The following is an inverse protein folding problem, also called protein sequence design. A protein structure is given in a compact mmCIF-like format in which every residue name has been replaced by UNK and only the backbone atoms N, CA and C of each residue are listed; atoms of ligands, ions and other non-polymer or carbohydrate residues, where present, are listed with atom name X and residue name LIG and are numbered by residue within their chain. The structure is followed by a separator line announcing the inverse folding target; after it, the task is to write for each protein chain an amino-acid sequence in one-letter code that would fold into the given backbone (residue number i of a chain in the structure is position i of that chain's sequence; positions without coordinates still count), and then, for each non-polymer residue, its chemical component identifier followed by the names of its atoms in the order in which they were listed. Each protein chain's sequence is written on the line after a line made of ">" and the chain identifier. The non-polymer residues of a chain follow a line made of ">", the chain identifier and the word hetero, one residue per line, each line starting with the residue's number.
data_IF_204396868761
#
_entry.id   IF_204396868761
#
_cell.length_a   1.000
_cell.length_b   1.000
_cell.length_c   1.000
_cell.angle_alpha   90.00
_cell.angle_beta   90.00
_cell.angle_gamma   90.00
#
_symmetry.space_group_name_H-M   'P 1'
#
loop_
_entity.id
_entity.type
_entity.pdbx_description
1 polymer ?
#
# COMPACT_ATOMS: atom_id res chain seq x y z
N UNK A 1 -35.41 -9.38 -34.39
CA UNK A 1 -34.63 -8.84 -33.35
C UNK A 1 -33.63 -9.37 -32.74
N UNK A 2 -32.39 -8.11 -32.28
CA UNK A 2 -32.45 -6.56 -32.46
C UNK A 2 -30.54 -6.50 -32.42
N UNK A 3 -30.62 -6.32 -33.86
CA UNK A 3 -28.89 -5.96 -34.01
C UNK A 3 -28.99 -4.23 -33.69
N UNK A 4 -30.33 -3.74 -33.12
CA UNK A 4 -30.33 -2.51 -32.27
C UNK A 4 -29.18 -2.10 -31.29
N UNK A 5 -29.30 -3.66 -30.48
CA UNK A 5 -29.02 -3.73 -29.44
C UNK A 5 -27.39 -3.58 -29.01
N UNK A 6 -26.54 -4.45 -29.86
CA UNK A 6 -25.28 -4.38 -30.07
C UNK A 6 -24.81 -3.05 -30.58
N UNK A 7 -24.86 -2.69 -31.36
CA UNK A 7 -24.88 -0.97 -32.14
C UNK A 7 -25.01 -0.45 -30.88
N UNK A 8 -25.78 -0.12 -29.88
CA UNK A 8 -25.94 0.88 -28.78
C UNK A 8 -24.83 0.59 -28.00
N UNK A 9 -24.41 -0.59 -27.41
CA UNK A 9 -23.61 -1.07 -26.25
C UNK A 9 -22.66 -0.75 -27.26
N UNK A 10 -22.23 -0.79 -28.28
CA UNK A 10 -20.41 -0.21 -28.73
C UNK A 10 -20.74 1.54 -28.88
N UNK A 11 -22.02 1.91 -29.51
CA UNK A 11 -22.03 3.06 -28.85
C UNK A 11 -21.63 4.27 -27.53
N UNK A 12 -22.32 3.26 -26.32
CA UNK A 12 -22.17 3.61 -24.94
C UNK A 12 -21.00 3.34 -24.71
N UNK A 13 -20.23 2.14 -24.85
CA UNK A 13 -18.89 2.08 -24.43
C UNK A 13 -18.23 2.67 -24.97
N UNK A 14 -17.82 2.42 -25.92
CA UNK A 14 -16.44 3.32 -27.18
C UNK A 14 -16.77 4.38 -27.38
N UNK A 15 -17.79 4.91 -27.64
CA UNK A 15 -18.16 6.57 -27.44
C UNK A 15 -17.07 7.52 -26.46
N UNK A 16 -17.53 6.93 -24.84
CA UNK A 16 -16.89 8.04 -23.86
C UNK A 16 -15.45 7.34 -23.86
N UNK A 17 -14.84 6.74 -24.18
CA UNK A 17 -13.76 6.26 -24.45
C UNK A 17 -12.63 6.52 -25.84
N UNK A 18 -13.42 6.69 -26.88
CA UNK A 18 -13.07 7.73 -27.91
C UNK A 18 -13.26 9.14 -27.84
N UNK A 19 -14.11 9.79 -27.17
CA UNK A 19 -13.96 10.80 -26.55
C UNK A 19 -12.87 11.03 -25.65
N UNK A 20 -12.71 10.55 -24.33
CA UNK A 20 -11.63 10.62 -23.36
C UNK A 20 -10.27 10.76 -24.37
N UNK A 21 -10.12 9.79 -25.17
CA UNK A 21 -8.78 9.59 -26.06
C UNK A 21 -8.54 10.59 -26.45
N UNK A 22 -9.83 11.09 -27.64
CA UNK A 22 -9.82 12.15 -28.60
C UNK A 22 -9.29 13.50 -28.22
N UNK A 23 -9.82 14.12 -26.92
CA UNK A 23 -9.67 14.71 -25.91
C UNK A 23 -8.36 14.91 -25.53
N UNK A 24 -7.69 13.68 -25.21
CA UNK A 24 -6.42 13.79 -24.95
C UNK A 24 -5.36 13.91 -25.56
N UNK A 25 -5.76 13.28 -27.05
CA UNK A 25 -5.11 13.63 -28.45
C UNK A 25 -5.09 14.85 -28.79
N UNK A 26 -6.47 15.67 -28.88
CA UNK A 26 -6.35 17.07 -29.47
C UNK A 26 -5.31 18.14 -28.37
N UNK A 27 -5.71 17.62 -27.14
CA UNK A 27 -4.96 18.02 -26.44
C UNK A 27 -2.97 17.80 -26.27
N UNK A 28 -2.81 16.87 -27.02
CA UNK A 28 -1.11 17.02 -26.76
C UNK A 28 -1.22 17.22 -28.54
N UNK A 29 -1.78 17.17 -29.50
CA UNK A 29 -2.03 17.75 -30.72
C UNK A 29 -2.08 19.28 -30.65
N UNK A 30 -2.86 20.16 -29.97
CA UNK A 30 -2.45 21.55 -29.07
C UNK A 30 -1.76 21.83 -28.50
N UNK A 31 -1.19 20.58 -27.57
CA UNK A 31 0.55 21.72 -26.81
C UNK A 31 1.07 20.99 -27.89
N UNK A 32 1.45 20.30 -28.82
CA UNK A 32 2.64 20.53 -29.73
C UNK A 32 2.62 21.16 -30.87
N UNK A 33 1.53 21.45 -31.30
CA UNK A 33 1.26 23.14 -32.87
C UNK A 33 1.46 23.84 -31.89
N UNK A 34 1.38 24.16 -30.36
CA UNK A 34 2.10 25.85 -29.53
C UNK A 34 3.63 25.52 -29.55
N UNK A 35 4.10 24.09 -29.51
CA UNK A 35 5.54 23.70 -29.72
C UNK A 35 6.18 23.80 -31.08
N UNK A 36 5.71 24.13 -32.30
CA UNK A 36 5.88 24.42 -33.53
C UNK A 36 7.26 23.36 -34.30
N UNK A 37 6.47 22.27 -34.14
CA UNK A 37 7.36 20.97 -35.04
C UNK A 37 6.44 19.89 -35.30
N UNK A 38 5.96 20.22 -36.46
CA UNK A 38 5.42 18.89 -37.20
C UNK A 38 6.69 18.05 -37.76
N UNK A 39 6.83 16.77 -37.63
CA UNK A 39 6.59 15.35 -38.58
C UNK A 39 6.52 14.06 -38.19
N UNK A 40 4.85 13.78 -39.12
CA UNK A 40 4.61 12.63 -38.38
C UNK A 40 4.78 11.47 -38.86
N UNK A 41 6.53 11.27 -38.40
CA UNK A 41 6.45 9.89 -38.98
C UNK A 41 7.54 9.12 -38.37
N UNK A 42 7.23 9.17 -36.64
CA UNK A 42 7.38 8.63 -35.27
C UNK A 42 6.47 7.82 -34.46
N UNK A 43 5.24 7.33 -35.44
CA UNK A 43 4.19 6.65 -34.47
C UNK A 43 4.12 5.36 -34.91
N UNK A 44 4.98 4.16 -34.55
CA UNK A 44 5.14 3.08 -34.99
C UNK A 44 4.09 2.22 -35.69
N UNK A 45 4.11 1.83 -36.82
CA UNK A 45 3.76 0.82 -37.29
C UNK A 45 2.68 -0.48 -37.00
N UNK A 46 3.12 -0.67 -35.75
CA UNK A 46 1.91 -1.50 -34.74
C UNK A 46 0.95 -0.92 -34.83
N UNK A 47 0.57 0.59 -33.98
CA UNK A 47 -0.69 0.96 -33.53
C UNK A 47 -2.35 1.02 -34.34
N UNK A 48 -1.64 1.08 -35.55
CA UNK A 48 -2.91 1.07 -36.43
C UNK A 48 -3.51 -0.36 -36.96
N UNK A 49 -2.31 -0.75 -37.12
CA UNK A 49 -2.45 -2.83 -38.02
C UNK A 49 -3.41 -3.21 -37.29
N UNK A 50 -4.08 -3.20 -36.00
CA UNK A 50 -4.88 -3.94 -35.74
C UNK A 50 -6.53 -2.91 -35.64
N UNK A 51 -6.66 -1.87 -35.22
CA UNK A 51 -7.66 -1.47 -35.79
C UNK A 51 -8.62 -1.27 -37.17
N UNK A 52 -7.26 -1.18 -38.26
CA UNK A 52 -6.97 -1.35 -39.53
C UNK A 52 -6.99 -2.64 -39.99
N UNK A 53 -7.09 -4.10 -39.43
CA UNK A 53 -7.40 -5.07 -39.56
C UNK A 53 -8.42 -5.67 -39.26
N UNK A 54 -8.97 -4.72 -37.77
CA UNK A 54 -10.93 -5.12 -37.28
C UNK A 54 -11.51 -4.82 -37.68
N UNK A 55 -11.39 -3.19 -38.69
CA UNK A 55 -12.17 -2.33 -39.85
C UNK A 55 -12.42 -3.03 -41.51
N UNK A 56 -11.17 -3.86 -41.48
CA UNK A 56 -11.54 -4.50 -42.61
C UNK A 56 -11.91 -5.89 -42.49
N UNK A 57 -12.06 -6.24 -40.98
CA UNK A 57 -12.66 -7.32 -41.32
C UNK A 57 -14.14 -7.16 -40.58
N UNK A 58 -14.71 -6.31 -40.42
CA UNK A 58 -15.71 -5.79 -40.53
C UNK A 58 -16.22 -4.79 -41.76
N UNK A 59 -15.78 -4.45 -42.14
CA UNK A 59 -16.00 -3.90 -43.83
C UNK A 59 -15.88 -5.41 -45.07
N UNK A 60 -15.37 -6.11 -44.43
CA UNK A 60 -15.92 -7.15 -44.96
C UNK A 60 -17.24 -8.30 -44.77
N UNK A 61 -17.43 -8.18 -43.48
CA UNK A 61 -18.32 -8.69 -43.62
C UNK A 61 -19.80 -8.29 -43.47
N UNK A 62 -19.55 -6.85 -43.33
CA UNK A 62 -20.68 -6.11 -43.82
C UNK A 62 -21.17 -5.43 -45.74
N UNK A 63 -19.67 -5.95 -46.61
CA UNK A 63 -19.73 -5.96 -47.99
C UNK A 63 -19.46 -7.13 -48.54
N UNK A 64 -19.06 -7.99 -47.99
CA UNK A 64 -19.02 -9.32 -49.04
C UNK A 64 -19.68 -10.36 -48.25
N UNK A 65 -20.53 -10.85 -47.40
CA UNK A 65 -21.51 -11.44 -47.09
C UNK A 65 -22.68 -11.35 -47.63
N UNK A 66 -22.62 -10.20 -48.69
CA UNK A 66 -24.27 -9.60 -49.73
C UNK A 66 -23.91 -10.09 -50.69
N UNK A 67 -22.68 -10.28 -51.40
CA UNK A 67 -22.51 -11.03 -52.31
C UNK A 67 -22.18 -12.34 -52.38
N UNK A 68 -21.82 -12.86 -50.98
CA UNK A 68 -21.62 -14.38 -50.74
C UNK A 68 -23.11 -15.40 -51.05
N UNK A 69 -24.68 -14.30 -50.92
CA UNK A 69 -25.65 -15.21 -50.76
C UNK A 69 -25.85 -15.70 -52.45
N UNK A 70 -24.88 -15.64 -53.74
CA UNK A 70 -24.91 -15.53 -55.20
C UNK A 70 -24.10 -17.40 -55.25
N UNK A 71 -23.12 -17.65 -54.36
CA UNK A 71 -22.23 -19.05 -54.88
C UNK A 71 -21.61 -19.53 -53.83
N UNK A 72 -22.42 -20.85 -53.57
CA UNK A 72 -21.97 -21.56 -52.49
C UNK A 72 -21.21 -22.75 -51.98
N UNK A 73 -19.76 -21.86 -51.41
CA UNK A 73 -18.83 -22.36 -51.06
C UNK A 73 -18.59 -22.69 -50.05
N UNK A 74 -19.01 -23.93 -49.06
CA UNK A 74 -18.43 -24.64 -47.94
C UNK A 74 -17.64 -24.29 -46.86
N UNK A 75 -16.31 -24.07 -47.90
CA UNK A 75 -15.37 -23.73 -47.13
C UNK A 75 -15.43 -22.48 -46.42
N UNK A 76 -15.93 -21.52 -46.92
CA UNK A 76 -15.76 -19.91 -45.91
C UNK A 76 -16.55 -20.53 -44.85
N UNK A 77 -17.81 -21.31 -45.04
CA UNK A 77 -18.24 -21.20 -43.56
C UNK A 77 -17.31 -22.02 -42.22
N UNK A 78 -16.74 -23.05 -42.55
CA UNK A 78 -16.22 -23.55 -41.68
C UNK A 78 -14.84 -22.36 -41.41
N UNK A 79 -14.15 -21.31 -42.03
CA UNK A 79 -13.44 -20.44 -41.51
C UNK A 79 -14.25 -19.45 -40.95
N UNK A 80 -15.26 -19.35 -40.99
CA UNK A 80 -16.63 -18.25 -40.43
C UNK A 80 -16.42 -18.42 -38.59
N UNK A 81 -17.01 -19.73 -38.79
CA UNK A 81 -17.28 -20.60 -37.39
C UNK A 81 -16.01 -20.71 -36.80
N UNK A 82 -15.13 -21.09 -37.16
CA UNK A 82 -13.90 -20.58 -36.41
C UNK A 82 -13.81 -19.59 -35.74
N UNK A 83 -13.72 -18.32 -36.57
CA UNK A 83 -13.74 -16.47 -36.23
C UNK A 83 -14.46 -16.43 -35.26
N UNK A 84 -15.57 -16.77 -35.52
CA UNK A 84 -16.92 -16.75 -34.13
C UNK A 84 -16.44 -17.02 -32.99
N UNK A 85 -16.06 -18.60 -32.94
CA UNK A 85 -15.74 -19.34 -31.78
C UNK A 85 -14.89 -18.70 -31.06
N UNK A 86 -13.47 -18.16 -31.21
CA UNK A 86 -12.38 -17.66 -30.63
C UNK A 86 -12.96 -16.33 -30.42
N UNK A 87 -13.24 -15.27 -31.39
CA UNK A 87 -14.01 -14.15 -30.61
C UNK A 87 -15.11 -14.41 -29.56
N UNK A 88 -16.04 -15.24 -29.58
CA UNK A 88 -16.43 -15.69 -28.17
C UNK A 88 -15.78 -16.10 -27.23
N UNK A 89 -14.58 -16.74 -27.63
CA UNK A 89 -13.90 -17.01 -26.53
C UNK A 89 -12.76 -16.07 -25.58
N UNK A 90 -12.30 -15.17 -26.73
CA UNK A 90 -12.20 -13.88 -26.17
C UNK A 90 -13.00 -12.53 -25.32
N UNK A 91 -13.98 -12.72 -25.89
CA UNK A 91 -15.24 -12.31 -25.04
C UNK A 91 -15.60 -12.50 -23.75
N UNK A 92 -15.59 -13.95 -23.48
CA UNK A 92 -15.77 -14.23 -21.90
C UNK A 92 -14.54 -14.19 -21.43
N UNK A 93 -13.41 -14.30 -22.03
CA UNK A 93 -12.22 -14.25 -21.06
C UNK A 93 -12.05 -12.33 -20.69
N UNK A 94 -12.35 -11.80 -21.49
CA UNK A 94 -12.49 -10.55 -21.16
C UNK A 94 -13.26 -9.42 -20.27
N UNK A 95 -14.66 -10.39 -20.44
CA UNK A 95 -15.76 -10.38 -19.29
C UNK A 95 -15.35 -10.72 -17.83
N UNK A 96 -14.45 -11.91 -17.67
CA UNK A 96 -14.04 -12.76 -16.63
C UNK A 96 -13.18 -11.62 -15.98
N UNK A 97 -12.26 -11.28 -17.10
CA UNK A 97 -10.89 -9.90 -16.16
C UNK A 97 -11.49 -8.70 -15.74
N UNK A 98 -12.90 -8.52 -16.20
CA UNK A 98 -12.91 -7.14 -16.05
C UNK A 98 -13.91 -7.06 -14.30
N UNK A 99 -13.82 -8.15 -13.61
CA UNK A 99 -14.09 -8.20 -12.14
C UNK A 99 -12.63 -8.27 -11.42
N UNK A 100 -12.07 -8.45 -11.81
CA UNK A 100 -10.68 -8.58 -11.52
C UNK A 100 -9.70 -6.98 -11.44
N UNK A 101 -9.77 -6.41 -12.43
CA UNK A 101 -9.68 -5.19 -12.78
C UNK A 101 -10.11 -4.47 -12.19
N UNK A 102 -11.44 -4.19 -12.20
CA UNK A 102 -12.55 -2.95 -11.08
C UNK A 102 -12.13 -3.74 -9.54
N UNK A 103 -12.00 -5.17 -9.16
CA UNK A 103 -11.75 -4.92 -7.81
C UNK A 103 -10.63 -4.41 -7.31
N UNK A 104 -9.09 -4.70 -8.25
CA UNK A 104 -7.91 -3.77 -7.77
C UNK A 104 -8.11 -1.96 -7.59
N UNK A 105 -9.47 -1.37 -8.72
CA UNK A 105 -9.04 -0.28 -8.81
C UNK A 105 -10.05 0.58 -7.58
N UNK A 106 -11.30 -0.60 -7.36
CA UNK A 106 -12.38 -0.15 -6.17
C UNK A 106 -11.34 -0.36 -5.21
N UNK A 107 -10.66 -1.30 -4.79
CA UNK A 107 -9.58 -1.84 -3.36
C UNK A 107 -8.87 -0.74 -3.20
N UNK A 108 -8.37 -0.28 -4.30
CA UNK A 108 -6.96 0.88 -4.22
C UNK A 108 -7.75 2.24 -3.81
N UNK A 109 -8.83 2.50 -4.70
CA UNK A 109 -9.74 4.03 -4.41
C UNK A 109 -10.23 3.26 -2.93
N UNK A 110 -10.90 2.45 -2.63
CA UNK A 110 -11.15 2.22 -1.40
C UNK A 110 -10.42 2.33 -0.04
N UNK A 111 -9.31 1.91 -0.48
CA UNK A 111 -8.07 2.20 1.01
C UNK A 111 -7.90 3.53 0.97
N UNK A 112 -7.87 4.62 0.11
CA UNK A 112 -7.83 5.76 -0.43
C UNK A 112 -8.78 6.72 -0.47
N UNK A 113 -10.09 6.20 -0.19
CA UNK A 113 -10.98 7.69 0.13
C UNK A 113 -11.39 6.66 1.74
N UNK A 114 -11.32 5.68 2.20
CA UNK A 114 -11.82 5.22 3.39
C UNK A 114 -11.06 5.61 4.40
N UNK A 115 -9.47 5.79 4.39
CA UNK A 115 -8.68 6.45 4.99
C UNK A 115 -9.21 8.02 5.50
N UNK A 116 -9.64 8.72 4.55
CA UNK A 116 -10.23 10.24 4.43
C UNK A 116 -12.11 10.19 5.63
N UNK A 117 -12.56 8.89 5.59
CA UNK A 117 -13.66 9.13 5.92
C UNK A 117 -13.91 8.86 7.10
N UNK A 118 -13.00 8.20 7.74
CA UNK A 118 -13.00 7.15 9.59
C UNK A 118 -13.16 8.46 10.09
N UNK A 119 -12.63 9.99 10.01
CA UNK A 119 -12.46 10.71 11.18
C UNK A 119 -14.09 11.45 11.49
N UNK A 120 -14.76 10.60 12.01
CA UNK A 120 -15.64 11.53 12.96
C UNK A 120 -17.18 10.75 13.24
N UNK A 121 -17.36 9.88 14.35
CA UNK A 121 -18.38 10.04 15.24
C UNK A 121 -18.36 9.28 16.49
N UNK A 122 -19.01 10.02 17.70
CA UNK A 122 -18.70 10.03 18.58
C UNK A 122 -19.76 8.60 18.92
N UNK A 123 -19.47 8.16 20.43
CA UNK A 123 -20.17 7.93 21.73
C UNK A 123 -20.75 6.48 21.73
N UNK A 124 -20.49 6.25 22.43
CA UNK A 124 -20.89 4.88 23.68
C UNK A 124 -20.50 4.71 25.13
N UNK A 125 -21.15 5.95 26.17
CA UNK A 125 -20.48 5.58 27.52
C UNK A 125 -21.04 4.08 28.15
N UNK A 126 -20.20 4.31 29.25
CA UNK A 126 -20.85 3.53 30.58
C UNK A 126 -19.27 3.40 31.20
N UNK A 127 -18.44 4.02 32.32
CA UNK A 127 -19.63 4.60 33.67
C UNK A 127 -18.65 4.19 34.75
N UNK A 128 -18.23 5.06 35.26
CA UNK A 128 -17.29 5.01 36.85
C UNK A 128 -16.90 6.55 36.92
N UNK A 129 -16.93 6.54 38.42
CA UNK A 129 -17.12 7.75 39.03
C UNK A 129 -15.72 8.38 39.07
N UNK A 130 -15.74 9.50 39.62
CA UNK A 130 -14.23 10.08 40.44
C UNK A 130 -13.93 11.86 39.49
N UNK A 131 -14.49 12.67 40.29
CA UNK A 131 -14.68 14.26 39.93
C UNK A 131 -13.52 14.62 40.12
N UNK A 132 -12.97 15.69 39.66
CA UNK A 132 -12.00 17.05 39.60
C UNK A 132 -12.51 18.12 38.80
N UNK A 133 -12.28 19.36 38.60
CA UNK A 133 -13.03 20.72 38.26
C UNK A 133 -12.79 21.29 37.08
N UNK A 134 -13.48 21.90 35.98
CA UNK A 134 -13.39 22.29 34.90
C UNK A 134 -12.55 23.45 35.02
N UNK A 135 -11.84 23.87 33.96
CA UNK A 135 -11.06 24.60 33.54
C UNK A 135 -11.61 24.86 32.01
N UNK A 136 -12.62 26.23 32.22
CA UNK A 136 -12.86 26.95 31.27
C UNK A 136 -12.06 27.55 30.58
N UNK A 137 -11.92 27.64 28.60
CA UNK A 137 -10.54 28.17 28.33
C UNK A 137 -11.54 29.40 27.54
N UNK A 138 -11.25 31.00 27.96
CA UNK A 138 -11.68 31.97 27.51
C UNK A 138 -11.52 32.38 26.33
N UNK A 139 -11.88 32.37 25.16
CA UNK A 139 -12.00 32.91 24.17
C UNK A 139 -11.19 34.68 23.90
N UNK A 140 -10.68 34.64 23.08
CA UNK A 140 -10.45 36.39 22.70
C UNK A 140 -8.65 36.19 22.22
N UNK A 141 -7.78 36.20 21.09
CA UNK A 141 -7.02 36.53 20.79
C UNK A 141 -6.01 36.25 19.27
N UNK A 142 -6.33 37.22 18.25
CA UNK A 142 -5.76 36.89 17.02
C UNK A 142 -4.67 37.21 17.22
N UNK A 143 -3.50 36.49 16.86
CA UNK A 143 -2.33 36.61 16.12
C UNK A 143 -1.70 35.55 15.31
N UNK A 144 -1.41 35.57 14.04
CA UNK A 144 -1.14 35.03 13.51
C UNK A 144 0.52 34.22 13.42
N UNK A 145 0.00 32.96 13.28
CA UNK A 145 1.38 31.75 13.79
C UNK A 145 1.13 31.14 12.18
N UNK A 146 2.67 31.18 11.62
CA UNK A 146 2.65 30.99 10.45
C UNK A 146 2.66 29.51 10.03
N UNK A 147 1.79 28.92 9.33
CA UNK A 147 1.57 27.84 8.88
C UNK A 147 3.19 27.36 7.77
N UNK A 148 3.77 26.73 8.47
CA UNK A 148 5.24 26.45 8.70
C UNK A 148 4.48 25.54 7.01
N UNK A 149 4.96 26.42 5.60
CA UNK A 149 5.06 25.47 4.58
C UNK A 149 6.16 24.44 4.66
N UNK A 150 6.11 23.41 5.57
CA UNK A 150 6.99 22.50 5.58
C UNK A 150 7.02 21.69 4.51
N UNK A 151 7.75 21.31 4.00
CA UNK A 151 8.06 20.17 2.43
C UNK A 151 8.11 19.16 3.62
N UNK A 152 7.39 18.28 2.71
CA UNK A 152 7.40 17.15 3.18
C UNK A 152 8.59 16.13 4.43
N UNK A 153 7.86 15.55 5.17
CA UNK A 153 8.69 15.38 6.55
C UNK A 153 8.14 13.84 6.77
N UNK A 154 9.26 12.69 6.12
CA UNK A 154 9.04 11.36 6.46
C UNK A 154 10.01 11.28 7.48
N UNK A 155 9.39 10.28 8.23
CA UNK A 155 10.15 9.54 9.47
C UNK A 155 10.37 8.12 9.30
N UNK A 156 11.59 7.58 8.97
CA UNK A 156 11.42 6.23 9.08
C UNK A 156 11.89 5.54 10.19
N UNK A 157 11.56 4.40 10.88
CA UNK A 157 11.56 4.15 12.64
C UNK A 157 11.78 2.31 12.34
N UNK A 158 13.18 2.32 12.35
CA UNK A 158 13.53 0.57 12.22
C UNK A 158 14.19 0.10 13.48
N UNK A 159 14.19 -1.31 13.56
CA UNK A 159 14.73 -1.87 14.69
C UNK A 159 14.19 -3.12 15.39
N UNK A 160 14.33 -3.81 16.22
CA UNK A 160 14.53 -5.29 16.55
C UNK A 160 13.09 -5.29 17.01
N UNK A 161 12.16 -6.08 17.36
CA UNK A 161 10.79 -6.13 18.04
C UNK A 161 11.22 -6.06 19.22
N UNK A 162 10.30 -6.00 19.77
CA UNK A 162 10.13 -4.97 21.09
C UNK A 162 11.39 -4.53 22.04
N UNK A 163 11.84 -3.49 20.96
CA UNK A 163 12.22 -1.96 21.54
C UNK A 163 11.76 -0.47 21.53
N UNK A 164 10.73 -0.29 21.33
CA UNK A 164 10.05 0.46 21.61
C UNK A 164 9.41 1.34 20.61
N UNK A 165 9.85 0.94 19.44
CA UNK A 165 9.34 1.68 17.83
C UNK A 165 8.03 1.93 17.87
N UNK A 166 7.05 1.15 17.92
CA UNK A 166 5.43 1.30 17.53
C UNK A 166 5.10 2.27 18.53
N UNK A 167 5.46 2.34 20.16
CA UNK A 167 4.75 3.39 21.22
C UNK A 167 5.80 4.84 20.41
N UNK A 168 7.06 4.59 20.11
CA UNK A 168 7.75 5.57 20.00
C UNK A 168 7.03 6.34 18.48
N UNK A 169 6.89 5.79 17.67
CA UNK A 169 6.25 6.24 16.29
C UNK A 169 5.17 7.01 16.24
N UNK A 170 4.28 6.79 16.85
CA UNK A 170 2.95 6.45 17.78
C UNK A 170 3.17 8.13 18.20
N UNK A 171 3.74 8.33 19.11
CA UNK A 171 4.23 9.62 19.89
C UNK A 171 4.70 11.02 18.82
N UNK A 172 5.59 10.38 17.98
CA UNK A 172 5.86 11.15 17.09
C UNK A 172 5.04 11.04 15.94
N UNK A 173 4.09 10.75 15.51
CA UNK A 173 2.98 11.10 14.88
C UNK A 173 1.89 11.65 15.29
N UNK A 174 1.73 11.93 16.16
CA UNK A 174 0.94 12.71 16.87
C UNK A 174 1.49 14.11 17.63
N UNK A 175 2.91 14.01 18.00
CA UNK A 175 3.33 15.76 17.91
C UNK A 175 3.80 16.40 16.53
N UNK A 176 4.02 15.37 15.54
CA UNK A 176 4.33 16.22 14.38
C UNK A 176 3.06 16.26 13.57
N UNK A 177 2.07 15.91 14.03
CA UNK A 177 0.96 15.79 12.89
C UNK A 177 0.81 15.13 11.71
N UNK A 178 1.27 13.49 12.11
CA UNK A 178 2.07 12.70 11.05
C UNK A 178 0.89 12.01 10.53
N UNK A 179 0.42 11.14 9.56
CA UNK A 179 0.09 9.97 9.14
C UNK A 179 1.02 9.05 9.45
N UNK A 180 0.59 8.14 10.52
CA UNK A 180 1.06 6.75 10.86
C UNK A 180 1.02 5.29 10.58
N UNK A 181 2.18 4.60 10.00
CA UNK A 181 1.93 3.09 9.48
C UNK A 181 2.67 2.16 10.61
N UNK A 182 2.24 1.46 10.62
CA UNK A 182 2.87 0.29 11.48
C UNK A 182 3.00 -0.74 10.70
N UNK A 183 4.11 -1.10 10.00
CA UNK A 183 4.52 -1.84 8.63
C UNK A 183 4.35 -3.25 9.25
N UNK A 184 4.45 -3.37 10.46
CA UNK A 184 4.28 -4.38 10.94
C UNK A 184 3.39 -5.88 11.49
N UNK A 185 1.68 -4.48 11.29
CA UNK A 185 0.61 -5.24 11.32
C UNK A 185 0.35 -5.58 9.87
N UNK A 186 1.19 -5.20 8.74
CA UNK A 186 0.55 -6.08 7.17
C UNK A 186 1.14 -6.90 7.31
N UNK A 187 2.31 -7.42 7.71
CA UNK A 187 2.88 -9.00 7.81
C UNK A 187 2.24 -9.50 8.71
N UNK A 188 1.41 -8.93 9.89
CA UNK A 188 0.80 -10.24 11.07
C UNK A 188 -0.81 -10.41 10.44
N UNK A 189 -0.85 -9.03 9.67
CA UNK A 189 -2.23 -9.44 9.15
C UNK A 189 -2.41 -10.99 7.98
N UNK A 190 -1.43 -10.50 6.91
CA UNK A 190 -0.80 -11.40 6.41
C UNK A 190 -0.35 -13.01 6.78
N UNK A 191 0.24 -12.91 7.53
CA UNK A 191 0.65 -14.18 8.59
C UNK A 191 -0.84 -14.81 8.92
N UNK A 192 -1.74 -14.43 9.90
CA UNK A 192 -2.81 -14.94 10.20
C UNK A 192 -3.60 -15.40 9.09
N UNK A 193 -3.80 -14.54 8.08
CA UNK A 193 -4.71 -14.53 7.15
C UNK A 193 -4.42 -16.27 6.08
N UNK A 194 -2.82 -16.05 6.35
CA UNK A 194 -2.49 -17.72 5.76
C UNK A 194 -2.46 -18.96 6.30
N UNK A 195 -2.62 -18.48 8.08
CA UNK A 195 -2.84 -19.34 9.09
C UNK A 195 -4.18 -19.74 9.04
N UNK A 196 -4.92 -18.67 9.28
CA UNK A 196 -6.44 -19.28 9.27
C UNK A 196 -6.95 -19.82 7.86
N UNK A 197 -6.27 -19.46 6.66
CA UNK A 197 -6.74 -20.28 5.43
C UNK A 197 -6.37 -21.84 5.27
N UNK A 198 -5.20 -22.48 6.50
CA UNK A 198 -4.96 -23.83 6.27
C UNK A 198 -3.67 -23.41 5.40
N UNK A 199 -2.67 -22.06 4.86
CA UNK A 199 -1.54 -22.32 4.15
C UNK A 199 -0.26 -22.50 4.97
N UNK A 200 0.41 -23.35 4.39
CA UNK A 200 1.74 -23.46 5.09
C UNK A 200 2.37 -21.79 5.10
N UNK A 201 2.97 -21.54 5.75
CA UNK A 201 3.30 -20.19 6.28
C UNK A 201 4.66 -20.23 5.52
N UNK A 202 5.61 -21.50 5.00
CA UNK A 202 6.48 -21.36 4.40
C UNK A 202 6.58 -21.21 3.01
N UNK A 203 5.16 -21.46 2.47
CA UNK A 203 5.36 -21.65 1.31
C UNK A 203 5.30 -19.89 0.29
N UNK A 204 6.05 -19.63 0.17
CA UNK A 204 6.02 -18.52 -0.52
C UNK A 204 5.56 -17.48 -1.62
N UNK A 205 4.79 -18.61 -2.56
CA UNK A 205 3.88 -18.39 -3.12
C UNK A 205 2.32 -17.86 -2.23
N UNK A 206 2.11 -19.16 -1.98
CA UNK A 206 0.83 -19.18 -1.05
C UNK A 206 0.49 -18.12 -0.49
N UNK A 207 1.68 -17.40 0.52
CA UNK A 207 1.68 -16.62 1.43
C UNK A 207 1.57 -15.34 0.77
N UNK A 208 2.48 -14.95 -0.50
CA UNK A 208 2.10 -13.93 -0.88
C UNK A 208 1.02 -13.65 -2.14
N UNK A 209 0.00 -14.59 -2.06
CA UNK A 209 -1.33 -14.50 -2.88
C UNK A 209 -2.21 -13.60 -1.29
N UNK A 210 -1.95 -14.55 -0.22
CA UNK A 210 -2.61 -13.89 0.76
C UNK A 210 -2.31 -12.08 1.20
N UNK A 211 -0.83 -12.15 1.09
CA UNK A 211 -0.76 -10.30 0.96
C UNK A 211 -0.70 -9.18 -0.10
N UNK A 212 -1.52 -9.99 -1.62
CA UNK A 212 -2.24 -9.29 -2.55
C UNK A 212 -3.41 -9.27 -2.30
N UNK A 213 -4.35 -10.00 -1.69
CA UNK A 213 -5.68 -10.21 -1.72
C UNK A 213 -5.88 -9.47 -0.16
N UNK A 214 -5.24 -8.55 0.57
CA UNK A 214 -5.35 -8.07 1.92
C UNK A 214 -5.70 -6.74 1.58
N UNK A 215 -7.03 -6.81 2.63
CA UNK A 215 -7.64 -5.41 2.74
C UNK A 215 -7.05 -4.54 3.81
N UNK A 216 -7.36 -3.17 3.58
CA UNK A 216 -7.55 -2.08 4.84
C UNK A 216 -8.17 -2.25 6.03
N UNK A 217 -9.07 -3.26 5.44
CA UNK A 217 -10.45 -4.02 7.54
C UNK A 217 -9.39 -5.25 7.39
N UNK A 218 -8.37 -6.28 7.14
CA UNK A 218 -8.10 -6.49 7.27
C UNK A 218 -7.19 -6.28 8.89
N UNK A 219 -6.55 -5.11 8.56
CA UNK A 219 -5.51 -4.29 10.04
C UNK A 219 -6.44 -3.93 10.95
N UNK A 220 -7.56 -4.29 10.94
CA UNK A 220 -9.11 -3.16 12.29
C UNK A 220 -8.64 -4.86 13.44
N UNK A 221 -8.65 -5.30 13.46
CA UNK A 221 -8.20 -7.16 13.72
C UNK A 221 -7.53 -7.00 15.17
N UNK A 222 -7.93 -6.73 16.31
CA UNK A 222 -7.63 -6.12 17.64
C UNK A 222 -6.64 -7.69 17.93
N UNK A 223 -6.35 -8.18 17.45
CA UNK A 223 -5.90 -9.65 17.40
C UNK A 223 -4.12 -9.81 16.82
N UNK A 224 -4.09 -8.97 16.01
CA UNK A 224 -3.20 -8.74 15.19
C UNK A 224 -1.46 -8.22 16.08
N UNK A 225 -1.93 -7.28 17.21
CA UNK A 225 -1.11 -7.25 17.70
C UNK A 225 -0.39 -8.44 19.22
N UNK A 226 -1.09 -9.26 19.33
CA UNK A 226 -0.79 -10.43 19.57
C UNK A 226 0.48 -11.29 19.80
N UNK A 227 1.08 -11.90 20.65
CA UNK A 227 2.24 -12.98 20.47
C UNK A 227 2.10 -13.96 19.32
N UNK A 228 1.11 -14.70 19.19
CA UNK A 228 1.28 -15.31 17.99
C UNK A 228 1.23 -14.80 16.47
N UNK A 229 0.38 -13.97 16.22
CA UNK A 229 0.86 -12.92 15.04
C UNK A 229 2.02 -12.38 15.04
N UNK A 230 2.82 -12.03 15.69
CA UNK A 230 4.00 -11.54 15.21
C UNK A 230 4.42 -12.77 14.89
N UNK A 231 4.73 -14.16 15.84
CA UNK A 231 5.56 -15.36 14.52
C UNK A 231 4.54 -15.27 13.92
N UNK A 232 3.73 -15.55 13.15
CA UNK A 232 3.56 -15.90 11.92
C UNK A 232 4.06 -14.58 11.39
N UNK A 233 3.95 -13.65 11.56
CA UNK A 233 4.48 -12.09 10.69
C UNK A 233 6.20 -12.61 10.60
N UNK A 234 6.38 -12.65 11.48
CA UNK A 234 8.36 -13.24 10.98
C UNK A 234 8.26 -14.34 10.33
N UNK A 235 7.85 -15.26 10.00
CA UNK A 235 7.59 -16.29 9.35
C UNK A 235 7.99 -15.38 7.79
N UNK A 236 6.60 -15.23 7.16
CA UNK A 236 5.98 -15.21 6.19
C UNK A 236 6.73 -13.75 5.58
N UNK A 237 7.27 -12.64 6.24
CA UNK A 237 8.36 -11.21 6.33
C UNK A 237 9.59 -12.07 5.60
N UNK A 238 10.20 -13.47 5.37
CA UNK A 238 10.74 -13.80 4.92
C UNK A 238 10.82 -13.80 3.44
N UNK A 239 10.23 -14.15 3.05
CA UNK A 239 9.36 -14.58 1.24
C UNK A 239 9.52 -12.98 0.81
N UNK A 240 10.12 -13.04 -0.52
CA UNK A 240 10.31 -12.11 -1.17
C UNK A 240 8.96 -11.96 -2.06
N UNK A 241 8.01 -12.78 -2.45
CA UNK A 241 6.65 -12.48 -3.12
C UNK A 241 5.60 -11.63 -1.74
N UNK A 242 5.61 -12.14 -0.72
CA UNK A 242 5.17 -11.23 0.72
C UNK A 242 5.22 -9.86 0.39
N UNK A 243 6.84 -9.67 0.80
CA UNK A 243 7.38 -8.20 0.73
C UNK A 243 7.31 -7.55 -0.86
N UNK A 244 7.16 -8.03 -1.77
CA UNK A 244 6.88 -7.45 -3.16
C UNK A 244 5.09 -6.96 -3.09
N UNK A 245 4.62 -7.75 -2.79
CA UNK A 245 3.35 -7.59 -2.83
C UNK A 245 2.83 -5.87 -1.49
N UNK A 246 3.83 -6.08 -0.91
CA UNK A 246 3.25 -4.95 0.38
C UNK A 246 4.17 -3.71 0.03
N UNK A 247 5.46 -4.09 -0.49
CA UNK A 247 5.73 -2.75 -0.84
C UNK A 247 5.07 -1.91 -1.59
N UNK A 248 4.76 -1.82 -2.66
CA UNK A 248 3.31 -0.89 -3.37
C UNK A 248 2.99 0.00 -2.17
N UNK A 249 2.15 -0.34 -1.37
CA UNK A 249 1.22 0.37 -0.39
C UNK A 249 2.19 1.12 0.80
N UNK A 250 3.62 0.42 1.17
CA UNK A 250 4.42 1.08 1.95
C UNK A 250 5.00 2.31 1.26
N UNK A 251 5.01 2.34 0.24
CA UNK A 251 6.13 3.07 -0.89
C UNK A 251 4.92 4.56 -0.83
N UNK A 252 4.18 4.20 -1.56
CA UNK A 252 2.37 5.40 -2.04
C UNK A 252 2.20 5.96 -0.11
N UNK A 253 2.37 4.98 0.66
CA UNK A 253 2.33 5.75 2.21
C UNK A 253 3.27 6.41 2.68
N UNK A 254 4.29 6.41 2.27
CA UNK A 254 5.24 7.11 2.63
C UNK A 254 5.66 8.62 1.50
N UNK A 255 5.07 8.06 0.45
CA UNK A 255 5.25 8.86 -0.95
C UNK A 255 4.03 10.66 -0.56
N UNK A 256 3.26 10.44 0.58
CA UNK A 256 2.19 11.39 0.63
C UNK A 256 2.49 13.12 1.10
N UNK A 257 2.24 14.10 0.08
CA UNK A 257 2.11 14.90 0.32
C UNK A 257 2.32 16.01 1.89
N UNK A 258 1.50 15.32 2.67
CA UNK A 258 2.01 15.78 3.87
C UNK A 258 2.99 15.17 5.19
N UNK A 259 3.75 13.91 4.62
CA UNK A 259 4.62 13.39 4.95
C UNK A 259 4.30 12.12 6.02
N UNK A 260 4.68 11.18 6.52
CA UNK A 260 4.34 10.33 7.11
C UNK A 260 5.48 9.99 8.42
N UNK A 261 5.07 9.06 9.16
CA UNK A 261 5.23 8.12 10.33
C UNK A 261 5.56 6.76 10.14
N UNK A 262 6.20 5.83 9.85
CA UNK A 262 6.78 4.55 8.80
C UNK A 262 7.45 3.66 10.05
N UNK A 263 6.93 2.92 11.09
CA UNK A 263 7.56 2.06 11.89
C UNK A 263 8.16 0.36 11.32
N UNK A 264 9.02 -0.31 11.32
CA UNK A 264 9.16 -1.37 10.44
C UNK A 264 10.43 -2.06 11.04
N UNK A 265 10.97 -2.60 9.72
CA UNK A 265 12.35 -3.26 9.73
C UNK A 265 13.60 -2.69 8.38
N UNK A 266 13.21 -2.27 7.93
CA UNK A 266 13.64 -1.93 6.58
C UNK A 266 13.10 -0.67 5.79
N UNK A 267 12.42 -0.16 6.71
CA UNK A 267 11.97 1.56 6.31
C UNK A 267 12.64 2.59 5.58
N UNK A 268 13.68 2.63 6.27
CA UNK A 268 14.73 3.63 5.88
C UNK A 268 15.87 2.93 4.63
N UNK A 269 15.87 1.33 4.67
CA UNK A 269 16.90 1.13 3.69
C UNK A 269 15.82 0.86 2.23
N UNK A 270 14.88 0.32 2.52
CA UNK A 270 14.13 -0.33 1.78
C UNK A 270 12.83 0.71 0.61
N UNK A 271 11.82 0.49 1.55
CA UNK A 271 10.71 1.51 1.44
C UNK A 271 10.66 2.51 1.61
N UNK A 272 11.32 3.85 2.50
CA UNK A 272 11.80 5.40 2.41
C UNK A 272 13.01 5.24 2.24
N UNK A 273 14.16 4.96 1.24
CA UNK A 273 15.32 5.22 1.65
C UNK A 273 15.98 6.72 1.74
N UNK A 274 14.70 7.42 0.74
CA UNK A 274 14.85 9.43 0.74
C UNK A 274 14.11 9.77 2.25
N UNK A 275 13.73 9.01 2.65
CA UNK A 275 12.99 9.58 4.16
C UNK A 275 14.00 10.84 4.62
N UNK A 276 13.18 12.00 5.19
CA UNK A 276 14.44 12.83 5.76
C UNK A 276 14.55 12.82 6.93
N UNK A 277 14.08 12.32 7.76
CA UNK A 277 14.87 11.40 8.84
C UNK A 277 14.83 9.84 9.01
N UNK A 278 15.29 8.99 9.45
CA UNK A 278 16.06 7.86 9.84
C UNK A 278 16.17 7.42 10.86
N UNK A 279 15.50 6.66 11.93
CA UNK A 279 16.00 6.66 13.33
C UNK A 279 15.83 4.74 13.70
N UNK A 280 17.65 4.31 13.82
CA UNK A 280 17.14 3.02 14.29
C UNK A 280 16.89 2.57 15.49
N UNK A 281 15.57 2.01 16.15
CA UNK A 281 16.00 2.40 17.77
C UNK A 281 16.37 0.32 18.00
N UNK A 282 17.01 0.41 18.71
CA UNK A 282 17.84 -0.38 19.30
C UNK A 282 17.58 -1.02 20.91
N UNK A 283 17.57 -2.22 21.61
CA UNK A 283 18.37 -2.22 22.83
C UNK A 283 18.47 -3.53 22.73
N UNK A 284 19.25 -4.05 24.01
CA UNK A 284 19.80 -5.23 24.46
C UNK A 284 18.71 -6.30 24.09
N UNK A 285 19.00 -7.13 23.88
CA UNK A 285 17.93 -8.68 23.93
C UNK A 285 17.80 -9.06 25.38
N UNK A 286 17.73 -9.08 26.00
CA UNK A 286 17.82 -8.83 27.32
C UNK A 286 16.94 -8.01 27.94
N UNK A 287 16.47 -6.58 27.53
CA UNK A 287 15.90 -6.05 27.99
C UNK A 287 15.15 -6.13 27.26
N UNK A 288 14.56 -5.64 26.51
CA UNK A 288 13.59 -6.35 24.97
C UNK A 288 12.67 -7.65 25.47
N UNK A 289 13.57 -8.82 25.79
CA UNK A 289 13.25 -10.23 26.64
C UNK A 289 12.20 -9.23 27.66
N UNK A 290 12.72 -8.64 28.56
CA UNK A 290 12.34 -8.21 29.80
C UNK A 290 11.03 -7.47 29.51
N UNK A 291 11.21 -6.37 28.78
CA UNK A 291 10.01 -5.41 28.16
C UNK A 291 8.75 -6.50 27.79
N UNK A 292 9.08 -7.22 27.08
CA UNK A 292 7.64 -8.08 26.11
C UNK A 292 7.43 -9.26 27.65
N UNK A 293 8.16 -9.31 28.28
CA UNK A 293 7.60 -10.32 29.43
C UNK A 293 6.41 -9.98 30.40
N UNK A 294 7.18 -8.64 30.91
CA UNK A 294 6.33 -8.10 31.71
C UNK A 294 5.01 -6.84 30.76
N UNK A 295 5.03 -6.45 29.18
CA UNK A 295 3.83 -6.44 28.71
C UNK A 295 2.76 -7.49 28.52
N UNK A 296 3.28 -9.09 28.56
CA UNK A 296 2.39 -10.03 28.79
C UNK A 296 1.88 -10.50 30.25
N UNK A 297 2.45 -10.26 31.52
CA UNK A 297 2.55 -10.52 32.50
C UNK A 297 1.54 -9.69 32.93
N UNK A 298 1.56 -8.25 32.28
CA UNK A 298 0.32 -7.25 32.62
C UNK A 298 -1.04 -7.58 31.74
N UNK A 299 -1.01 -8.64 31.01
CA UNK A 299 -2.12 -8.62 30.01
C UNK A 299 -2.71 -10.68 30.85
N UNK A 300 -2.13 -10.51 31.88
CA UNK A 300 -2.90 -12.44 32.70
C UNK A 300 -1.73 -13.00 31.83
N UNK A 301 -1.14 -13.15 31.17
CA UNK A 301 -0.28 -14.26 30.37
C UNK A 301 0.68 -14.26 30.89
N UNK A 302 0.88 -15.36 32.11
CA UNK A 302 2.84 -15.78 32.64
C UNK A 302 3.45 -16.73 31.33
N UNK A 303 4.64 -15.83 31.00
CA UNK A 303 5.54 -16.37 30.09
C UNK A 303 6.82 -16.30 30.68
N UNK A 304 7.42 -17.15 30.72
CA UNK A 304 8.66 -17.28 31.32
C UNK A 304 9.95 -16.42 30.41
N UNK A 305 10.76 -15.65 31.47
CA UNK A 305 11.83 -14.67 30.73
C UNK A 305 12.71 -15.65 29.67
N UNK A 306 13.32 -16.67 30.30
CA UNK A 306 13.72 -17.46 29.36
C UNK A 306 13.39 -17.43 28.07
N UNK A 307 12.36 -18.57 27.98
CA UNK A 307 11.72 -18.56 27.19
C UNK A 307 11.80 -17.29 25.69
N UNK A 308 11.18 -16.26 26.53
CA UNK A 308 10.92 -14.92 25.57
C UNK A 308 12.31 -14.43 25.27
N UNK A 309 13.27 -14.94 25.84
CA UNK A 309 14.99 -14.31 25.72
C UNK A 309 14.96 -15.31 24.80
N UNK A 310 14.69 -16.21 24.10
CA UNK A 310 15.36 -17.46 23.42
C UNK A 310 14.13 -16.96 21.61
N UNK A 311 13.39 -16.76 22.32
CA UNK A 311 12.31 -16.33 21.01
C UNK A 311 12.86 -14.80 20.71
N UNK A 312 13.13 -13.87 21.23
CA UNK A 312 13.96 -12.47 20.61
C UNK A 312 14.87 -12.99 19.64
N UNK A 313 15.65 -13.75 20.24
CA UNK A 313 17.18 -14.17 20.06
C UNK A 313 17.23 -14.73 18.50
N UNK A 314 16.00 -15.89 18.85
CA UNK A 314 16.18 -16.68 17.63
C UNK A 314 15.11 -15.61 16.22
N UNK A 315 14.52 -14.76 16.11
CA UNK A 315 13.81 -13.78 15.87
C UNK A 315 14.77 -12.88 15.42
N UNK A 316 15.19 -12.34 16.22
CA UNK A 316 16.78 -11.31 15.43
C UNK A 316 17.63 -11.62 14.39
N UNK A 317 17.76 -13.04 14.99
CA UNK A 317 18.85 -13.76 13.87
C UNK A 317 17.78 -14.30 12.49
N UNK A 318 16.92 -14.33 12.59
CA UNK A 318 15.76 -14.42 11.24
C UNK A 318 15.59 -12.97 10.73
N UNK A 319 15.37 -12.20 10.98
CA UNK A 319 15.28 -11.04 10.28
C UNK A 319 16.58 -10.41 9.82
N UNK A 320 17.73 -10.20 11.02
CA UNK A 320 19.28 -10.18 10.39
C UNK A 320 19.59 -11.14 9.34
N UNK A 321 19.33 -12.47 9.17
CA UNK A 321 19.48 -13.65 8.12
C UNK A 321 18.93 -13.30 7.03
N UNK A 322 17.71 -12.52 6.60
CA UNK A 322 16.74 -12.31 5.23
C UNK A 322 18.07 -12.51 4.38
N UNK A 323 17.48 -12.95 3.26
CA UNK A 323 18.34 -12.84 1.99
C UNK A 323 17.77 -11.50 1.27
N UNK A 324 16.38 -10.94 1.88
CA UNK A 324 15.98 -9.85 0.96
C UNK A 324 15.18 -8.97 2.32
N UNK A 325 16.39 -7.75 1.98
CA UNK A 325 15.42 -6.92 3.16
C UNK A 325 16.02 -7.20 4.84
N UNK A 326 17.62 -7.40 5.07
CA UNK A 326 17.44 -7.59 6.37
C UNK A 326 17.18 -6.40 7.25
N UNK A 327 17.27 -6.75 8.43
CA UNK A 327 17.56 -5.94 9.71
C UNK A 327 18.74 -5.14 9.46
N UNK A 328 18.73 -4.18 9.14
CA UNK A 328 20.21 -3.39 9.49
C UNK A 328 20.06 -1.62 9.26
N UNK A 329 20.18 -1.17 9.87
CA UNK A 329 20.46 0.45 10.39
C UNK A 329 20.71 0.88 8.78
N UNK A 330 19.91 2.26 7.83
CA UNK A 330 20.38 2.34 6.75
C UNK A 330 21.80 3.96 7.21
N UNK A 331 23.01 3.72 6.34
CA UNK A 331 24.04 4.36 6.83
C UNK A 331 24.10 5.61 7.44
N UNK A 332 22.67 6.31 6.78
CA UNK A 332 22.36 8.02 7.06
C UNK A 332 21.10 7.71 8.69
N UNK A 333 21.03 6.34 9.41
CA UNK A 333 20.08 6.45 10.28
C UNK A 333 20.61 6.82 11.68
N UNK A 334 19.92 7.50 12.30
CA UNK A 334 20.48 7.69 13.78
C UNK A 334 19.71 6.56 14.70
N UNK A 335 21.59 6.26 15.24
CA UNK A 335 21.26 5.37 16.41
C UNK A 335 20.45 5.60 17.61
N UNK A 336 19.60 5.08 17.87
CA UNK A 336 18.54 5.02 19.72
C UNK A 336 18.93 3.80 20.24
N UNK A 337 19.78 3.94 20.89
CA UNK A 337 19.79 2.88 21.85
C UNK A 337 18.99 3.17 23.12
N UNK A 338 17.79 2.19 23.28
CA UNK A 338 16.93 2.77 24.73
C UNK A 338 16.76 1.73 26.27
N UNK A 339 18.23 0.82 25.55
CA UNK A 339 18.21 0.23 26.51
C UNK A 339 18.51 0.72 27.97
N UNK A 340 18.89 2.02 28.25
CA UNK A 340 19.14 2.75 29.80
C UNK A 340 17.43 3.64 29.53
N UNK A 341 16.97 3.85 28.46
CA UNK A 341 15.73 4.41 28.47
C UNK A 341 14.60 4.39 28.85
N UNK A 342 13.67 5.54 29.75
CA UNK A 342 12.24 4.78 29.71
C UNK A 342 11.80 5.36 27.99
N UNK A 343 10.69 5.46 27.63
CA UNK A 343 9.92 5.69 26.35
C UNK A 343 9.88 6.96 26.54
N UNK A 344 9.92 8.37 27.37
CA UNK A 344 9.75 9.59 27.80
C UNK A 344 10.99 10.04 27.34
N UNK A 345 12.23 9.95 27.48
CA UNK A 345 13.69 9.65 27.25
C UNK A 345 13.57 9.44 25.80
N UNK A 346 13.30 8.30 25.32
CA UNK A 346 13.61 7.97 24.25
C UNK A 346 13.06 9.01 23.39
N UNK A 347 11.46 9.58 23.70
CA UNK A 347 10.82 10.71 23.03
C UNK A 347 11.46 11.47 22.65
N UNK A 348 11.62 11.87 24.11
CA UNK A 348 12.31 13.60 23.79
C UNK A 348 13.94 13.18 22.70
N UNK A 349 14.79 12.70 23.03
CA UNK A 349 16.02 12.33 22.18
C UNK A 349 15.52 12.69 20.81
N UNK A 350 14.84 11.69 20.03
CA UNK A 350 13.98 11.40 19.21
C UNK A 350 13.25 12.76 18.32
N UNK A 351 12.79 13.81 19.19
CA UNK A 351 12.47 14.98 18.91
C UNK A 351 13.46 15.60 18.86
N UNK A 352 14.40 15.64 19.38
CA UNK A 352 15.21 16.83 19.61
C UNK A 352 16.39 16.24 18.27
N UNK A 353 16.18 15.00 17.46
CA UNK A 353 17.00 15.01 16.59
C UNK A 353 16.34 15.49 15.29
N UNK A 354 14.92 15.52 15.20
CA UNK A 354 14.13 15.63 14.57
C UNK A 354 13.89 17.37 14.18
N UNK A 355 14.21 17.84 15.11
CA UNK A 355 13.60 19.45 15.30
C UNK A 355 15.21 19.95 14.78
N UNK A 356 16.27 19.18 15.19
CA UNK A 356 17.39 19.97 14.66
C UNK A 356 17.48 19.65 13.06
N UNK A 357 17.29 18.61 12.45
CA UNK A 357 16.74 18.43 10.86
C UNK A 357 15.68 19.55 10.58
N UNK A 358 14.91 19.79 11.01
CA UNK A 358 13.76 20.74 10.71
C UNK A 358 14.60 22.32 10.86
N UNK A 359 15.03 22.40 11.97
CA UNK A 359 15.38 23.95 12.02
C UNK A 359 16.78 23.91 10.99
N UNK A 360 17.35 22.94 10.45
CA UNK A 360 18.46 23.20 9.40
C UNK A 360 18.16 23.50 8.27
N UNK A 361 16.82 22.77 7.60
CA UNK A 361 16.47 22.65 6.46
C UNK A 361 15.48 24.53 6.61
N UNK A 362 15.21 25.33 7.31
CA UNK A 362 14.73 26.66 7.33
C UNK A 362 15.62 27.73 7.46
N UNK A 363 16.92 26.96 7.59
CA UNK A 363 17.73 27.87 7.83
C UNK A 363 19.40 28.12 6.54
N UNK A 364 19.25 27.86 5.65
CA UNK A 364 19.85 27.56 4.21
C UNK A 364 18.84 28.22 3.19
#
# INVERSE_FOLDING_TARGET
>A
MSGGAAGLFVLVFFAPLAFVYGRAVARSIAARRRAGGASALALGLPKLVLPGLVGAALAYRLFVHDAARSTGWRVLDTGLALVDTLGGLALILFFLSVPFVMGRFFGVAAAVLGYFAGGGSSGLRDGADGGMPAVSPKAGGEEGDGVIMAGKLTIAIDGPAAAGKGTLARRLSAHYGLPYLDTGLLYRAVGRGAAAAGIDLDDPVAAGRIALALTPSALDDGTLRGHEAGELASRVAAHPPVRAALDAFQRAFAARPEGAVLDGRDIGTVIAPEAEVKIFVTASPEVRARRRTDELAAKGRGVDYERILAEVRARDARDAGRSVAPLKPAPDAHLLDTSEMDIDAAFRAACELIDRFLSGRNGG
#
